data_IF_168114455627
#
_entry.id   IF_168114455627
#
_cell.length_a   1.000
_cell.length_b   1.000
_cell.length_c   1.000
_cell.angle_alpha   90.00
_cell.angle_beta   90.00
_cell.angle_gamma   90.00
#
_symmetry.space_group_name_H-M   'P 1'
#
loop_
_entity.id
_entity.type
_entity.pdbx_description
1 polymer ?
#
# COMPACT_ATOMS: atom_id res chain seq x y z
N UNK A 1 6.77 18.89 13.07
CA UNK A 1 6.52 19.90 13.91
C UNK A 1 6.47 21.63 12.77
N UNK A 2 8.18 21.93 12.22
CA UNK A 2 8.98 22.94 11.35
C UNK A 2 8.30 22.98 10.22
N UNK A 3 8.40 21.41 9.22
CA UNK A 3 7.44 21.43 8.22
C UNK A 3 5.94 22.22 8.28
N UNK A 4 5.21 21.14 9.18
CA UNK A 4 4.04 21.87 9.16
C UNK A 4 3.64 22.99 9.14
N UNK A 5 4.40 23.77 9.98
CA UNK A 5 4.16 25.53 10.59
C UNK A 5 4.67 25.92 8.85
N UNK A 6 5.69 25.73 8.37
CA UNK A 6 6.08 26.02 6.83
C UNK A 6 4.90 26.12 6.36
N UNK A 7 4.76 24.83 5.84
CA UNK A 7 3.04 24.62 5.03
C UNK A 7 2.12 25.12 4.95
N UNK A 8 1.81 25.31 6.74
CA UNK A 8 0.59 26.07 6.92
C UNK A 8 0.44 27.53 6.59
N UNK A 9 2.03 27.82 6.76
CA UNK A 9 1.88 29.60 6.02
C UNK A 9 1.92 29.48 4.67
N UNK A 10 2.63 28.58 3.74
CA UNK A 10 2.31 28.80 2.55
C UNK A 10 0.70 28.80 2.06
N UNK A 11 -0.03 27.39 2.63
CA UNK A 11 -1.24 27.79 2.43
C UNK A 11 -1.84 28.61 2.39
N UNK A 12 -2.03 29.28 3.44
CA UNK A 12 -2.86 30.40 4.07
C UNK A 12 -2.00 31.81 3.08
N UNK A 13 -0.93 31.95 2.62
CA UNK A 13 -0.64 32.83 1.64
C UNK A 13 -1.40 32.40 0.37
N UNK A 14 -1.46 31.36 -0.19
CA UNK A 14 -1.62 31.14 -1.83
C UNK A 14 -3.20 30.59 -2.07
N UNK A 15 -3.33 30.17 -0.56
CA UNK A 15 -5.56 30.08 -0.97
C UNK A 15 -6.70 30.48 -0.46
N UNK A 16 -7.16 31.79 -1.03
CA UNK A 16 -8.38 32.93 -0.93
C UNK A 16 -9.61 31.91 -0.27
N UNK A 17 -9.97 30.97 -0.99
CA UNK A 17 -11.01 30.48 -0.26
C UNK A 17 -10.84 30.03 1.03
N UNK A 18 -11.81 30.39 1.55
CA UNK A 18 -12.13 29.87 2.92
C UNK A 18 -11.79 28.29 3.48
N UNK A 19 -13.41 27.56 2.38
CA UNK A 19 -13.35 26.45 2.40
C UNK A 19 -12.18 25.57 2.01
N UNK A 20 -11.42 25.54 0.99
CA UNK A 20 -10.39 24.96 0.00
C UNK A 20 -9.33 24.96 1.08
N UNK A 21 -9.27 26.02 1.76
CA UNK A 21 -7.75 26.58 2.67
C UNK A 21 -8.06 25.32 4.10
N UNK A 22 -9.44 25.53 4.52
CA UNK A 22 -9.53 24.36 5.76
C UNK A 22 -9.27 22.98 5.49
N UNK A 23 -9.76 22.73 3.83
CA UNK A 23 -9.34 21.07 3.34
C UNK A 23 -8.15 21.44 3.53
N UNK A 24 -7.18 21.61 2.46
CA UNK A 24 -5.48 21.60 2.70
C UNK A 24 -4.88 21.97 3.89
N UNK A 25 -5.22 22.61 4.92
CA UNK A 25 -5.00 22.52 5.66
C UNK A 25 -4.73 21.01 7.10
N UNK A 26 -5.75 20.90 6.85
CA UNK A 26 -6.62 19.72 7.17
C UNK A 26 -5.59 18.50 6.98
N UNK A 27 -5.71 18.30 5.60
CA UNK A 27 -4.17 17.28 4.99
C UNK A 27 -3.02 17.90 5.41
N UNK A 28 -2.46 18.98 6.14
CA UNK A 28 -1.41 18.97 6.66
C UNK A 28 -1.25 18.77 8.23
N UNK A 29 -2.08 19.09 8.95
CA UNK A 29 -2.35 18.63 10.48
C UNK A 29 -2.61 17.30 10.59
N UNK A 30 -3.74 16.60 9.84
CA UNK A 30 -4.14 15.23 10.00
C UNK A 30 -2.97 13.96 10.15
N UNK A 31 -1.63 13.86 9.29
CA UNK A 31 -0.54 13.61 9.55
C UNK A 31 0.15 13.08 10.34
N UNK A 32 0.06 12.19 11.00
CA UNK A 32 0.21 11.80 11.96
C UNK A 32 1.32 10.28 12.53
N UNK A 33 2.16 10.81 13.36
CA UNK A 33 3.91 9.98 13.20
C UNK A 33 3.31 8.60 13.80
N UNK A 34 3.26 7.35 12.64
CA UNK A 34 3.07 6.45 12.63
C UNK A 34 4.04 5.93 14.19
N UNK A 35 5.11 6.16 14.30
CA UNK A 35 5.89 5.18 15.29
C UNK A 35 5.68 6.03 16.77
N UNK A 36 5.01 6.82 16.50
CA UNK A 36 4.19 7.77 18.00
C UNK A 36 2.83 6.68 18.30
N UNK A 37 2.33 6.73 17.35
CA UNK A 37 0.71 5.43 17.62
C UNK A 37 1.24 4.03 17.81
N UNK A 38 2.57 3.34 17.11
CA UNK A 38 2.62 2.56 17.58
C UNK A 38 2.84 2.08 18.88
N UNK A 39 3.76 3.10 19.88
CA UNK A 39 4.33 2.78 20.56
C UNK A 39 3.13 3.32 21.81
N UNK A 40 2.32 3.70 21.63
CA UNK A 40 1.23 4.23 22.38
C UNK A 40 0.55 3.20 23.16
N UNK A 41 0.43 1.66 22.49
CA UNK A 41 -0.08 0.83 22.78
C UNK A 41 1.25 0.17 24.93
N UNK A 42 2.15 0.44 24.86
CA UNK A 42 3.35 0.22 26.00
C UNK A 42 3.02 0.96 26.61
N UNK A 43 3.22 2.15 26.35
CA UNK A 43 2.91 3.62 27.02
C UNK A 43 2.03 3.81 27.92
N UNK A 44 0.58 2.89 27.27
CA UNK A 44 -0.50 3.05 28.32
C UNK A 44 -0.71 1.78 28.98
N UNK A 45 0.15 0.67 28.79
CA UNK A 45 -0.24 -0.07 29.56
C UNK A 45 1.07 -0.42 30.97
N UNK A 46 2.06 0.70 30.83
CA UNK A 46 3.26 1.09 31.21
C UNK A 46 2.73 2.04 32.37
N UNK A 47 1.45 2.60 31.93
CA UNK A 47 0.74 3.84 32.83
C UNK A 47 1.87 5.53 32.41
N UNK A 48 2.20 4.92 31.59
CA UNK A 48 2.62 6.91 31.27
C UNK A 48 2.23 7.33 30.66
N UNK A 49 1.46 7.39 29.44
CA UNK A 49 0.18 7.60 28.96
C UNK A 49 -1.45 7.21 29.22
N UNK A 50 -2.01 8.14 29.01
CA UNK A 50 -3.28 7.91 29.28
C UNK A 50 -4.08 8.03 27.36
N UNK A 51 -4.35 5.93 28.19
CA UNK A 51 -5.45 6.29 26.67
C UNK A 51 -6.26 7.04 25.98
N UNK A 52 -6.81 7.92 26.76
CA UNK A 52 -7.60 9.16 25.86
C UNK A 52 -6.59 10.21 25.11
N UNK A 53 -5.35 10.27 25.15
CA UNK A 53 -4.64 11.07 24.98
C UNK A 53 -3.49 10.37 24.16
N UNK A 54 -3.70 9.16 23.70
CA UNK A 54 -2.75 8.40 22.95
C UNK A 54 -3.07 7.43 22.11
N UNK A 55 -3.92 8.13 21.01
CA UNK A 55 -4.37 7.14 20.36
C UNK A 55 -3.85 5.96 19.66
N UNK A 56 -3.71 4.75 19.44
CA UNK A 56 -2.86 3.27 19.05
C UNK A 56 -3.46 3.49 17.97
N UNK A 57 -2.36 3.00 16.60
CA UNK A 57 -2.37 2.51 15.11
C UNK A 57 -1.25 1.81 15.37
N UNK A 58 -2.02 0.64 14.65
CA UNK A 58 -0.95 -0.62 14.20
C UNK A 58 -1.63 -0.72 12.72
N UNK A 59 -1.13 -0.81 11.56
CA UNK A 59 -1.75 -1.02 10.06
C UNK A 59 -0.79 -2.34 9.75
N UNK A 60 -1.87 -3.29 10.41
CA UNK A 60 -1.66 -5.04 9.95
C UNK A 60 -1.00 -4.83 8.27
N UNK A 61 -0.78 -5.54 8.05
CA UNK A 61 0.03 -5.65 6.60
C UNK A 61 -1.49 -6.74 5.74
N UNK A 62 -2.03 -5.87 4.54
CA UNK A 62 -2.62 -7.08 4.43
C UNK A 62 -3.17 -8.44 4.39
N UNK A 63 -2.01 -8.76 4.62
CA UNK A 63 -1.26 -10.57 4.56
C UNK A 63 -2.14 -10.96 5.82
N UNK A 64 -2.70 -10.16 6.85
CA UNK A 64 -2.83 -10.58 8.37
C UNK A 64 -4.25 -10.96 8.00
N UNK A 65 -5.17 -10.70 6.76
CA UNK A 65 -6.27 -11.32 7.04
C UNK A 65 -6.42 -13.00 7.05
N UNK A 66 -5.24 -13.57 6.55
CA UNK A 66 -5.41 -14.96 6.75
C UNK A 66 -4.86 -15.96 7.63
N UNK A 67 -4.65 -14.82 9.01
CA UNK A 67 -5.01 -15.59 10.18
C UNK A 67 -6.10 -15.52 10.76
N UNK A 68 -6.74 -16.75 11.20
CA UNK A 68 -8.38 -16.75 11.22
C UNK A 68 -8.47 -16.75 12.89
N UNK A 69 -7.79 -16.95 13.83
CA UNK A 69 -7.60 -17.81 15.18
C UNK A 69 -7.02 -16.53 16.17
N UNK A 70 -6.83 -16.34 16.99
CA UNK A 70 -5.72 -16.36 17.99
C UNK A 70 -4.69 -17.21 18.23
N UNK A 71 -3.64 -16.85 18.05
CA UNK A 71 -2.17 -17.62 18.37
C UNK A 71 -1.40 -17.38 19.06
N UNK A 72 -0.86 -18.04 20.12
CA UNK A 72 0.12 -17.53 20.50
C UNK A 72 1.51 -17.20 20.05
N UNK A 73 2.29 -17.08 21.10
CA UNK A 73 3.60 -16.34 20.58
C UNK A 73 4.38 -17.19 19.91
N UNK A 74 3.92 -18.55 21.18
CA UNK A 74 5.43 -19.37 20.41
C UNK A 74 5.07 -20.07 19.33
N UNK A 75 3.62 -20.41 18.56
CA UNK A 75 3.11 -20.65 17.59
C UNK A 75 3.39 -19.71 16.47
N UNK A 76 3.16 -18.38 16.57
CA UNK A 76 3.34 -17.31 15.62
C UNK A 76 4.97 -16.94 15.24
N UNK A 77 5.82 -17.80 16.29
CA UNK A 77 7.12 -18.13 16.32
C UNK A 77 7.92 -19.47 15.20
N UNK A 78 7.02 -19.97 16.02
CA UNK A 78 7.40 -21.48 15.47
C UNK A 78 6.94 -21.54 13.78
N UNK A 79 5.75 -20.67 13.53
CA UNK A 79 5.78 -20.46 12.33
C UNK A 79 6.62 -19.55 10.91
N UNK A 80 6.97 -18.55 11.98
CA UNK A 80 8.22 -17.50 11.29
C UNK A 80 9.12 -18.49 10.71
N UNK A 81 9.84 -19.25 11.76
CA UNK A 81 10.75 -19.90 11.59
C UNK A 81 10.84 -21.49 10.67
N UNK A 82 9.89 -21.58 10.29
CA UNK A 82 9.41 -22.86 9.54
C UNK A 82 9.46 -24.21 10.53
N UNK A 83 9.34 -24.21 11.43
CA UNK A 83 9.42 -25.05 12.83
C UNK A 83 8.07 -26.06 13.35
N UNK A 84 6.88 -25.95 12.06
CA UNK A 84 5.77 -26.12 11.96
C UNK A 84 5.01 -26.05 10.54
N UNK A 85 3.71 -26.64 10.49
CA UNK A 85 3.00 -26.60 9.56
C UNK A 85 2.52 -24.97 9.47
N UNK A 86 2.94 -24.44 8.26
CA UNK A 86 1.97 -23.45 7.87
C UNK A 86 0.60 -22.68 9.09
N UNK A 87 0.46 -21.64 9.55
CA UNK A 87 -0.85 -20.80 9.95
C UNK A 87 -1.59 -20.79 9.24
N UNK A 88 -1.03 -20.10 7.74
CA UNK A 88 -2.38 -19.80 6.72
C UNK A 88 -2.44 -20.98 5.89
N UNK A 89 -3.85 -20.52 5.29
CA UNK A 89 -4.00 -21.58 3.81
C UNK A 89 -2.79 -21.58 2.59
N UNK A 90 -2.85 -22.39 2.20
CA UNK A 90 -1.91 -23.02 0.99
C UNK A 90 -2.76 -21.79 -0.02
N UNK A 91 -3.90 -21.31 0.27
CA UNK A 91 -4.86 -20.64 -0.79
C UNK A 91 -4.01 -18.97 -0.52
N UNK A 92 -3.05 -18.25 0.10
CA UNK A 92 -2.96 -17.32 0.20
C UNK A 92 -2.07 -17.35 -0.77
N UNK A 93 -2.04 -16.36 -1.58
CA UNK A 93 -1.12 -15.81 -2.22
C UNK A 93 0.49 -15.22 -2.68
N UNK A 94 1.30 -15.17 -2.74
CA UNK A 94 2.31 -14.71 -2.82
C UNK A 94 2.03 -12.74 -2.33
N UNK A 95 2.96 -12.66 -1.75
CA UNK A 95 3.29 -11.18 -1.32
C UNK A 95 3.07 -10.49 -2.49
N UNK A 96 3.81 -10.52 -3.49
CA UNK A 96 4.18 -9.92 -4.92
C UNK A 96 2.68 -10.16 -6.12
N UNK A 97 2.36 -11.49 -5.59
CA UNK A 97 0.84 -11.33 -5.82
C UNK A 97 -0.05 -10.28 -5.80
N UNK A 98 -0.26 -9.73 -4.21
CA UNK A 98 -1.74 -9.19 -3.85
C UNK A 98 -1.07 -7.74 -3.89
N UNK A 99 0.09 -7.51 -3.81
CA UNK A 99 0.86 -6.54 -3.98
C UNK A 99 1.10 -5.92 -5.64
N UNK A 100 1.35 -6.51 -6.35
CA UNK A 100 0.63 -6.25 -7.44
C UNK A 100 -0.94 -5.73 -7.83
N UNK A 101 -1.94 -6.25 -7.61
CA UNK A 101 -3.10 -6.25 -7.32
C UNK A 101 -3.24 -4.67 -6.39
N UNK A 102 -2.83 -4.59 -5.80
CA UNK A 102 -2.87 -3.12 -4.78
C UNK A 102 -2.69 -2.21 -5.28
N UNK A 103 -1.71 -2.26 -6.37
CA UNK A 103 -1.28 -1.01 -7.00
C UNK A 103 -1.53 -0.73 -8.34
N UNK A 104 -2.17 -2.04 -8.96
CA UNK A 104 -3.15 -1.68 -10.27
C UNK A 104 -4.30 -0.93 -9.60
N UNK A 105 -5.35 -1.13 -8.26
CA UNK A 105 -6.36 -0.74 -7.93
C UNK A 105 -5.81 0.67 -7.60
N UNK A 106 -4.53 0.74 -7.11
CA UNK A 106 -4.45 2.19 -6.79
C UNK A 106 -4.21 3.39 -7.73
N UNK A 107 -3.61 2.54 -8.92
CA UNK A 107 -3.32 3.09 -10.03
C UNK A 107 -4.51 3.49 -10.86
N UNK A 108 -5.75 2.80 -10.86
CA UNK A 108 -7.24 2.92 -11.33
C UNK A 108 -7.67 4.01 -10.30
N UNK A 109 -7.76 4.02 -9.15
CA UNK A 109 -7.78 5.16 -8.12
C UNK A 109 -7.10 6.95 -8.45
N UNK A 110 -6.20 6.59 -9.36
CA UNK A 110 -5.19 8.32 -9.40
C UNK A 110 -5.94 8.95 -10.63
N UNK A 111 -5.96 7.54 -11.72
CA UNK A 111 -6.60 7.74 -13.10
C UNK A 111 -7.84 8.77 -12.88
N UNK A 112 -8.59 8.10 -11.55
CA UNK A 112 -10.55 8.71 -11.98
C UNK A 112 -10.35 9.78 -10.85
N UNK A 113 -9.10 10.20 -10.28
CA UNK A 113 -8.83 11.58 -9.56
C UNK A 113 -8.06 12.72 -10.03
N UNK A 114 -7.68 11.95 -11.25
CA UNK A 114 -7.02 12.77 -11.86
C UNK A 114 -7.52 14.06 -13.05
N UNK A 115 -7.07 15.38 -12.83
CA UNK A 115 -7.50 16.16 -14.36
C UNK A 115 -6.43 15.74 -15.48
N UNK A 116 -5.98 14.80 -15.78
CA UNK A 116 -5.02 14.35 -16.44
C UNK A 116 -4.32 15.89 -17.54
N UNK A 117 -4.11 16.50 -16.37
CA UNK A 117 -3.08 17.65 -16.85
C UNK A 117 -1.45 16.96 -16.88
N UNK A 118 -0.62 18.00 -17.96
CA UNK A 118 0.37 17.47 -18.39
C UNK A 118 1.15 16.36 -17.35
N UNK A 119 1.13 17.27 -16.41
CA UNK A 119 2.46 17.02 -15.15
C UNK A 119 1.99 15.48 -14.87
N UNK A 120 0.28 15.26 -14.34
CA UNK A 120 -0.44 14.05 -13.90
C UNK A 120 -0.27 13.33 -15.09
N UNK A 121 -0.42 13.40 -16.11
CA UNK A 121 0.11 12.36 -16.96
C UNK A 121 1.05 11.76 -17.42
N UNK A 122 2.44 12.61 -17.03
CA UNK A 122 3.57 12.63 -17.30
C UNK A 122 3.62 11.20 -15.94
N UNK A 123 3.20 11.44 -15.00
CA UNK A 123 3.14 10.77 -13.37
C UNK A 123 2.82 9.29 -13.81
N UNK A 124 1.40 9.16 -14.38
CA UNK A 124 0.82 8.33 -14.56
C UNK A 124 1.42 7.04 -15.60
N UNK A 125 2.21 7.77 -16.72
CA UNK A 125 3.02 7.44 -17.93
C UNK A 125 4.16 6.35 -17.51
N UNK A 126 4.76 7.60 -16.00
CA UNK A 126 6.00 6.40 -15.26
C UNK A 126 5.44 5.36 -14.53
N UNK A 127 4.78 5.67 -13.84
CA UNK A 127 3.87 4.54 -13.09
C UNK A 127 3.55 3.48 -14.07
N UNK A 128 2.96 3.37 -15.00
CA UNK A 128 2.36 2.72 -15.67
C UNK A 128 3.96 1.86 -16.30
N UNK A 129 4.79 2.29 -16.80
CA UNK A 129 5.81 1.71 -16.94
C UNK A 129 6.82 0.75 -16.10
N UNK A 130 6.96 1.51 -14.77
CA UNK A 130 7.42 0.83 -13.33
C UNK A 130 5.94 -0.42 -13.19
N UNK A 131 5.20 -0.23 -13.55
CA UNK A 131 4.12 -1.64 -13.25
C UNK A 131 4.33 -2.80 -13.79
N UNK A 132 4.69 -2.35 -15.05
CA UNK A 132 5.18 -3.19 -16.75
C UNK A 132 6.58 -3.77 -15.65
N UNK A 133 7.37 -3.17 -15.96
CA UNK A 133 8.88 -3.73 -15.35
C UNK A 133 9.03 -4.36 -14.11
N UNK A 134 8.07 -3.96 -13.25
CA UNK A 134 7.67 -4.55 -11.96
C UNK A 134 7.31 -6.05 -11.34
N UNK A 135 6.14 -5.76 -12.54
CA UNK A 135 5.63 -7.24 -12.86
C UNK A 135 6.39 -8.34 -13.56
N UNK A 136 7.20 -7.74 -14.54
CA UNK A 136 8.28 -9.00 -15.42
C UNK A 136 9.26 -9.15 -14.28
N UNK A 137 9.88 -8.19 -13.43
CA UNK A 137 11.16 -8.87 -12.36
C UNK A 137 10.04 -9.89 -11.42
N UNK A 138 8.57 -9.99 -10.89
CA UNK A 138 7.89 -10.77 -10.59
C UNK A 138 7.45 -12.29 -10.47
N UNK A 139 7.41 -12.13 -12.44
CA UNK A 139 7.51 -12.94 -13.40
C UNK A 139 9.11 -13.85 -13.30
N UNK A 140 10.15 -13.36 -13.24
CA UNK A 140 11.05 -13.71 -13.44
C UNK A 140 11.50 -14.34 -12.10
N UNK A 141 10.79 -13.53 -10.41
CA UNK A 141 11.66 -14.31 -9.66
C UNK A 141 10.50 -15.54 -9.28
N UNK A 142 9.24 -15.44 -9.70
CA UNK A 142 8.70 -16.70 -9.86
C UNK A 142 9.28 -17.97 -10.54
N UNK A 143 10.44 -18.29 -10.93
CA UNK A 143 11.01 -19.07 -11.62
C UNK A 143 12.25 -19.79 -10.44
N UNK A 144 12.32 -19.08 -9.20
CA UNK A 144 13.35 -19.60 -8.43
C UNK A 144 12.56 -20.72 -7.27
N UNK A 145 13.21 -21.32 -7.05
CA UNK A 145 12.71 -22.29 -5.68
C UNK A 145 12.13 -22.21 -4.59
N UNK A 146 10.82 -21.98 -4.84
CA UNK A 146 9.94 -21.42 -4.06
C UNK A 146 10.43 -21.95 -2.04
N UNK A 147 10.10 -21.22 -1.40
CA UNK A 147 10.30 -21.89 0.21
C UNK A 147 9.39 -22.82 0.54
N UNK A 148 9.08 -23.39 1.65
CA UNK A 148 8.24 -24.31 2.12
C UNK A 148 6.82 -24.37 2.15
N UNK A 149 6.20 -23.12 2.27
CA UNK A 149 5.22 -22.55 2.42
C UNK A 149 4.85 -21.12 1.38
N UNK A 150 5.34 -21.03 0.83
CA UNK A 150 5.79 -20.25 -0.47
C UNK A 150 4.54 -20.51 -1.89
N UNK A 151 3.40 -19.33 -2.12
CA UNK A 151 2.42 -19.29 -3.27
C UNK A 151 3.04 -19.23 -4.45
N UNK A 152 4.34 -19.27 -5.08
CA UNK A 152 4.74 -19.03 -5.93
C UNK A 152 4.26 -18.87 -7.31
N UNK A 153 3.38 -20.06 -7.20
CA UNK A 153 2.93 -20.09 -8.80
C UNK A 153 1.56 -19.23 -8.61
N UNK A 154 0.86 -18.65 -7.42
CA UNK A 154 -0.18 -16.83 -7.30
C UNK A 154 0.59 -15.99 -8.43
N UNK A 155 1.76 -16.19 -8.06
CA UNK A 155 2.50 -14.57 -9.22
C UNK A 155 2.41 -14.74 -9.91
N UNK A 156 1.92 -15.78 -11.46
CA UNK A 156 2.01 -15.49 -12.52
C UNK A 156 0.79 -15.01 -12.85
N UNK A 157 -0.40 -15.79 -12.33
CA UNK A 157 -1.66 -16.00 -12.44
C UNK A 157 -2.13 -14.86 -12.22
N UNK A 158 -1.83 -14.41 -10.64
CA UNK A 158 -2.36 -12.44 -11.12
C UNK A 158 -1.49 -11.67 -12.03
N UNK A 159 -0.24 -11.51 -12.34
CA UNK A 159 0.06 -10.84 -13.77
C UNK A 159 0.06 -10.97 -14.80
N UNK A 160 -0.66 -12.16 -14.96
CA UNK A 160 -1.34 -12.15 -16.24
C UNK A 160 -2.81 -11.36 -16.03
N UNK A 161 -3.89 -11.81 -14.86
CA UNK A 161 -4.88 -11.47 -14.76
C UNK A 161 -4.44 -8.94 -15.02
N UNK A 162 -3.69 -9.16 -13.93
CA UNK A 162 -3.47 -7.31 -13.19
C UNK A 162 -3.07 -6.59 -14.86
N UNK A 163 -2.17 -7.16 -15.33
CA UNK A 163 -1.49 -6.83 -16.35
C UNK A 163 -2.86 -6.62 -17.27
N UNK A 164 -3.73 -6.76 -18.01
CA UNK A 164 -4.99 -6.43 -19.12
C UNK A 164 -5.70 -5.77 -18.38
N UNK A 165 -5.58 -5.62 -16.83
CA UNK A 165 -6.41 -4.47 -15.97
C UNK A 165 -6.05 -3.33 -16.05
N UNK A 166 -4.04 -3.20 -16.13
CA UNK A 166 -3.49 -2.41 -16.11
C UNK A 166 -3.43 -1.33 -17.49
N UNK A 167 -3.54 -2.70 -18.61
CA UNK A 167 -3.55 -2.26 -19.68
C UNK A 167 -5.05 -1.39 -20.23
N UNK A 168 -5.76 -1.92 -20.11
CA UNK A 168 -7.41 -1.65 -20.52
C UNK A 168 -7.75 -0.45 -19.28
N UNK A 169 -7.43 0.24 -18.21
CA UNK A 169 -7.19 1.16 -17.56
C UNK A 169 -6.39 2.43 -18.16
N UNK A 170 -5.13 1.89 -18.55
CA UNK A 170 -3.57 3.16 -19.01
C UNK A 170 -4.55 3.47 -20.68
N UNK A 171 -4.91 2.48 -21.86
CA UNK A 171 -5.88 2.90 -22.58
C UNK A 171 -7.43 3.48 -22.68
N UNK A 172 -8.21 3.16 -22.08
CA UNK A 172 -8.87 3.96 -21.91
C UNK A 172 -8.82 5.29 -20.96
N UNK A 173 -7.90 5.78 -20.43
CA UNK A 173 -7.24 6.82 -20.28
C UNK A 173 -6.59 7.52 -21.26
N UNK A 174 -6.08 7.03 -21.72
CA UNK A 174 -4.64 8.01 -22.25
C UNK A 174 -5.11 7.76 -24.03
N UNK A 175 -5.57 6.65 -24.54
CA UNK A 175 -5.90 6.52 -26.02
C UNK A 175 -5.20 6.87 -27.18
N UNK A 176 -3.85 6.23 -27.00
CA UNK A 176 -3.70 5.72 -28.34
C UNK A 176 -3.20 4.26 -28.44
N UNK A 177 -3.31 3.35 -29.62
CA UNK A 177 -2.92 1.73 -29.38
C UNK A 177 -1.47 1.83 -29.50
N UNK A 178 -0.38 1.09 -28.89
CA UNK A 178 0.74 0.80 -29.30
C UNK A 178 0.97 0.12 -30.68
N UNK A 179 1.89 0.74 -31.34
CA UNK A 179 2.41 -0.03 -32.18
C UNK A 179 2.74 -1.84 -32.22
N UNK A 180 1.94 -2.91 -32.59
CA UNK A 180 2.37 -4.07 -32.42
C UNK A 180 4.09 -4.40 -33.13
#
# INVERSE_FOLDING_TARGET
>A
KEYQQQKLSELSATIADGTELALEQAKVVKKTCLCDHLGNGALINLGIKKEQKAPQAICPGQNISWFNREYSLVEMMAHFYNKQKSLVSKDRPHMFAKEIQMYVDYFDRLIKKSDLNERTTKTLNEFYENMKSGMEYCRTFSQKQPFTSENIDSINAWIDEQSIRLEEMYENAFGEPMPV
#
